data_IF_800212457410
#
_entry.id   IF_800212457410
#
_cell.length_a   1.000
_cell.length_b   1.000
_cell.length_c   1.000
_cell.angle_alpha   90.00
_cell.angle_beta   90.00
_cell.angle_gamma   90.00
#
_symmetry.space_group_name_H-M   'P 1'
#
loop_
_entity.id
_entity.type
_entity.pdbx_description
1 polymer ?
#
# COMPACT_ATOMS: atom_id res chain seq x y z
N UNK A 1 9.24 -12.90 12.23
CA UNK A 1 8.50 -12.01 11.69
C UNK A 1 6.85 -12.22 12.01
N UNK A 2 5.86 -11.03 12.64
CA UNK A 2 4.77 -10.81 12.71
C UNK A 2 4.21 -11.22 12.05
N UNK A 3 3.44 -12.14 11.64
CA UNK A 3 2.67 -12.99 10.30
C UNK A 3 1.71 -11.73 9.85
N UNK A 4 1.48 -11.43 8.45
CA UNK A 4 1.06 -10.02 7.89
C UNK A 4 -0.22 -10.08 8.72
N UNK A 5 -0.77 -11.45 9.10
CA UNK A 5 -2.25 -11.01 9.77
C UNK A 5 -2.15 -10.45 11.12
N UNK A 6 -1.60 -10.77 11.60
CA UNK A 6 -0.81 -9.61 12.94
C UNK A 6 -0.90 -8.50 12.61
N UNK A 7 -0.42 -8.00 11.56
CA UNK A 7 -0.19 -6.47 11.27
C UNK A 7 -1.57 -5.75 10.68
N UNK A 8 -2.01 -6.83 9.82
CA UNK A 8 -3.35 -6.26 8.96
C UNK A 8 -4.13 -6.01 10.30
N UNK A 9 -4.36 -6.70 11.75
CA UNK A 9 -5.29 -6.79 12.60
C UNK A 9 -5.06 -5.77 13.63
N UNK A 10 -3.49 -4.91 13.80
CA UNK A 10 -3.81 -4.31 14.52
C UNK A 10 -4.26 -3.23 13.50
N UNK A 11 -3.75 -2.69 12.09
CA UNK A 11 -3.98 -1.83 11.37
C UNK A 11 -5.37 -1.70 11.14
N UNK A 12 -6.14 -2.58 10.70
CA UNK A 12 -7.64 -3.13 11.43
C UNK A 12 -8.45 -2.27 12.62
N UNK A 13 -7.77 -2.37 13.58
CA UNK A 13 -8.31 -1.65 14.88
C UNK A 13 -7.68 -0.16 15.03
N UNK A 14 -6.69 0.58 13.97
CA UNK A 14 -6.34 1.81 13.80
C UNK A 14 -4.82 2.01 14.54
N UNK A 15 -4.05 0.57 14.61
CA UNK A 15 -2.70 1.39 14.83
C UNK A 15 -2.20 1.55 14.12
N UNK A 16 -1.83 3.16 14.17
CA UNK A 16 -0.86 3.80 13.45
C UNK A 16 0.57 3.54 13.07
N UNK A 17 0.92 3.13 14.63
CA UNK A 17 2.18 2.36 14.41
C UNK A 17 3.00 1.14 13.60
N UNK A 18 1.82 0.74 13.43
CA UNK A 18 1.48 -0.76 12.62
C UNK A 18 2.02 0.07 11.08
N UNK A 19 0.69 0.85 10.63
CA UNK A 19 0.61 1.17 9.60
C UNK A 19 1.84 1.80 9.42
N UNK A 20 2.63 2.53 10.04
CA UNK A 20 3.99 2.93 9.42
C UNK A 20 4.91 2.35 9.26
N UNK A 21 4.98 1.01 9.83
CA UNK A 21 6.23 0.16 9.64
C UNK A 21 6.04 -0.62 8.71
N UNK A 22 4.54 -0.96 8.09
CA UNK A 22 4.49 -1.36 7.15
C UNK A 22 4.92 -0.63 5.79
N UNK A 23 4.12 0.23 5.82
CA UNK A 23 4.45 1.77 4.85
C UNK A 23 5.78 1.97 4.51
N UNK A 24 6.83 1.95 5.46
CA UNK A 24 8.42 2.27 5.74
C UNK A 24 8.97 0.87 4.45
N UNK A 25 8.16 -0.21 5.31
CA UNK A 25 9.02 -1.69 5.01
C UNK A 25 8.93 -2.09 3.36
N UNK A 26 7.62 -1.17 2.73
CA UNK A 26 7.53 -1.67 1.31
C UNK A 26 7.32 -0.45 0.31
N UNK A 27 7.75 0.60 1.07
CA UNK A 27 7.35 2.20 0.50
C UNK A 27 7.97 2.14 -0.80
N UNK A 28 9.72 2.14 -0.60
CA UNK A 28 10.96 2.13 -1.99
C UNK A 28 10.32 0.76 -2.89
N UNK A 29 10.09 -0.12 -2.63
CA UNK A 29 10.17 -1.44 -3.57
C UNK A 29 8.61 -0.88 -4.25
N UNK A 30 7.63 -0.26 -3.78
CA UNK A 30 6.14 0.00 -4.66
C UNK A 30 6.71 1.71 -5.00
N UNK A 31 7.26 2.09 -4.75
CA UNK A 31 7.61 3.37 -5.59
C UNK A 31 8.50 2.90 -6.92
N UNK A 32 9.73 2.11 -6.64
CA UNK A 32 9.89 1.33 -7.89
C UNK A 32 9.02 0.92 -9.05
N UNK A 33 8.10 -0.13 -8.67
CA UNK A 33 7.03 -0.35 -9.30
C UNK A 33 6.84 0.28 -9.97
N UNK A 34 6.11 1.61 -9.43
CA UNK A 34 5.31 2.35 -9.80
C UNK A 34 6.12 3.49 -10.85
N UNK A 35 7.23 3.43 -10.64
CA UNK A 35 8.07 4.42 -11.38
C UNK A 35 8.56 3.62 -12.78
N UNK A 36 7.89 1.98 -12.97
CA UNK A 36 8.06 1.59 -14.51
C UNK A 36 6.68 1.89 -15.18
N UNK A 37 5.33 2.63 -14.49
CA UNK A 37 4.25 3.01 -15.33
C UNK A 37 4.64 4.42 -15.46
N UNK A 38 5.08 5.24 -14.61
CA UNK A 38 4.67 6.39 -14.20
C UNK A 38 5.85 7.09 -13.98
N UNK A 39 6.82 7.77 -15.23
CA UNK A 39 7.99 8.65 -15.40
C UNK A 39 7.91 9.54 -14.35
N UNK A 40 7.61 10.58 -14.15
CA UNK A 40 7.52 12.02 -13.46
C UNK A 40 7.57 10.97 -11.95
N UNK A 41 8.34 11.58 -10.74
CA UNK A 41 8.54 11.24 -9.54
C UNK A 41 7.34 11.45 -8.84
N UNK A 42 6.97 12.84 -8.68
CA UNK A 42 6.16 13.31 -7.78
C UNK A 42 4.73 12.74 -8.38
N UNK A 43 4.48 12.47 -9.39
CA UNK A 43 3.06 11.63 -10.01
C UNK A 43 2.66 10.30 -9.84
N UNK A 44 4.18 9.68 -9.13
CA UNK A 44 4.47 8.54 -8.79
C UNK A 44 4.49 8.61 -6.90
N UNK A 45 4.89 9.13 -6.20
CA UNK A 45 4.57 9.82 -5.14
C UNK A 45 3.43 10.07 -4.82
N UNK A 46 2.34 10.65 -5.43
CA UNK A 46 1.02 11.01 -5.31
C UNK A 46 0.30 9.62 -5.11
N UNK A 47 0.78 9.24 -6.22
CA UNK A 47 -0.12 7.46 -6.46
C UNK A 47 0.47 6.87 -5.56
N UNK A 48 1.13 6.39 -5.49
CA UNK A 48 1.69 5.97 -3.83
C UNK A 48 0.82 6.16 -2.69
N UNK A 49 0.54 7.67 -2.35
CA UNK A 49 -0.13 8.22 -1.45
C UNK A 49 -1.43 8.21 -1.30
N UNK A 50 -2.14 8.03 -2.44
CA UNK A 50 -3.57 7.55 -2.72
C UNK A 50 -3.37 6.46 -2.59
N UNK A 51 -3.04 5.10 -2.75
CA UNK A 51 -3.41 3.91 -2.22
C UNK A 51 -2.92 3.51 -0.63
N UNK A 52 -2.22 4.42 -0.68
CA UNK A 52 -1.97 4.21 1.11
C UNK A 52 -3.16 4.55 2.02
N UNK A 53 -3.83 6.09 1.50
CA UNK A 53 -4.58 6.61 2.51
C UNK A 53 -5.81 6.09 2.05
N UNK A 54 -6.05 5.62 0.73
CA UNK A 54 -7.27 4.89 0.44
C UNK A 54 -7.32 3.46 0.97
N UNK A 55 -5.84 2.74 1.39
CA UNK A 55 -6.42 1.63 2.38
C UNK A 55 -6.23 1.72 3.47
N UNK A 56 -5.45 2.65 4.18
CA UNK A 56 -6.03 3.33 5.39
C UNK A 56 -7.17 3.54 5.67
N UNK A 57 -8.41 4.51 5.67
CA UNK A 57 -9.79 4.75 5.01
C UNK A 57 -10.49 3.56 5.07
N UNK A 58 -10.18 2.22 4.22
CA UNK A 58 -10.73 1.89 3.69
C UNK A 58 -10.53 0.07 5.21
N UNK A 59 -9.56 0.55 6.22
CA UNK A 59 -8.93 -0.43 6.91
C UNK A 59 -9.68 -1.69 7.50
N UNK A 60 -10.84 -1.12 8.21
CA UNK A 60 -11.65 -1.80 9.40
C UNK A 60 -12.58 -2.88 8.31
N UNK A 61 -12.58 -2.99 7.01
CA UNK A 61 -12.98 -3.73 5.85
C UNK A 61 -12.37 -4.11 5.00
N UNK A 62 -11.22 -4.36 5.05
CA UNK A 62 -10.04 -5.00 4.06
C UNK A 62 -10.08 -6.02 4.61
N UNK A 63 -10.30 -7.27 3.52
CA UNK A 63 -10.30 -8.61 3.56
C UNK A 63 -9.34 -8.91 2.73
N UNK A 64 -7.81 -9.37 2.82
CA UNK A 64 -6.37 -9.52 2.65
C UNK A 64 -6.60 -11.39 2.37
N UNK A 65 -6.70 -11.95 1.21
CA UNK A 65 -7.29 -13.72 1.07
C UNK A 65 -5.72 -13.74 0.51
N UNK A 66 -4.89 -12.86 0.27
CA UNK A 66 -3.17 -13.17 -0.17
C UNK A 66 -2.47 -12.16 0.80
N UNK A 67 -0.94 -12.96 0.24
CA UNK A 67 -0.39 -11.42 1.14
C UNK A 67 -0.62 -9.71 1.12
N UNK A 68 -0.29 -8.98 1.94
CA UNK A 68 -0.41 -7.99 1.94
C UNK A 68 0.14 -7.11 1.45
N UNK A 69 1.51 -7.77 0.92
CA UNK A 69 2.48 -7.14 -0.19
C UNK A 69 1.90 -7.39 -1.61
N UNK A 70 1.24 -8.53 -1.79
CA UNK A 70 0.52 -8.57 -3.27
C UNK A 70 -0.36 -8.01 -3.50
N UNK A 71 -1.26 -7.53 -2.39
CA UNK A 71 -2.43 -6.69 -2.39
C UNK A 71 -1.78 -5.37 -2.77
N UNK A 72 -0.91 -4.91 -2.42
CA UNK A 72 -0.28 -3.48 -2.32
C UNK A 72 0.52 -2.98 -3.87
N UNK A 73 0.78 -4.10 -4.20
CA UNK A 73 1.60 -4.14 -5.57
C UNK A 73 0.35 -3.97 -6.65
N UNK A 74 -0.86 -4.84 -6.33
CA UNK A 74 -1.77 -4.84 -7.35
C UNK A 74 -2.78 -3.52 -7.13
N UNK A 75 -3.04 -2.50 -6.16
CA UNK A 75 -3.80 -1.51 -5.55
C UNK A 75 -2.72 -0.55 -6.73
N UNK A 76 -1.54 -0.72 -6.33
CA UNK A 76 -0.52 0.10 -6.78
C UNK A 76 -0.42 0.13 -8.43
N UNK A 77 -0.40 -1.16 -9.14
CA UNK A 77 -0.86 -1.00 -10.29
C UNK A 77 -1.75 -0.66 -11.15
N UNK A 78 -3.14 -0.84 -10.41
CA UNK A 78 -4.28 -0.50 -10.70
C UNK A 78 -4.67 0.89 -10.75
N UNK A 79 -3.90 1.78 -9.69
CA UNK A 79 -3.79 3.24 -9.50
C UNK A 79 -2.94 3.81 -10.78
N UNK A 80 -1.36 3.02 -10.79
CA UNK A 80 -0.98 3.48 -12.07
C UNK A 80 -1.83 2.99 -13.30
N UNK A 81 -2.37 2.18 -13.88
CA UNK A 81 -3.02 1.81 -14.78
C UNK A 81 -4.29 2.86 -14.52
N UNK A 82 -4.86 3.84 -14.22
CA UNK A 82 -5.88 4.62 -14.13
C UNK A 82 -5.45 5.79 -14.16
N UNK A 83 -3.94 6.36 -13.98
CA UNK A 83 -3.95 7.55 -14.13
C UNK A 83 -3.30 7.90 -16.00
N UNK A 84 -3.21 6.93 -16.26
CA UNK A 84 -2.68 6.62 -17.90
C UNK A 84 -3.89 6.88 -18.70
#
# INVERSE_FOLDING_TARGET
MASDNKIIELIKQGDIAAFNTLFKSVYLQLYIHCRKFIPAPEDAKDILQNVFLRFWEKRENIDIHTSLNAYLYRAIQNECLNYL
#
